data_IF_573591777024
#
_entry.id   IF_573591777024
#
_cell.length_a   1.000
_cell.length_b   1.000
_cell.length_c   1.000
_cell.angle_alpha   90.00
_cell.angle_beta   90.00
_cell.angle_gamma   90.00
#
_symmetry.space_group_name_H-M   'P 1'
#
loop_
_entity.id
_entity.type
_entity.pdbx_description
1 polymer ?
#
# COMPACT_ATOMS: atom_id res chain seq x y z
N UNK A 1 34.98 -8.44 1.84
CA UNK A 1 34.40 -9.26 0.82
C UNK A 1 32.81 -9.09 1.31
N UNK A 2 32.45 -8.03 0.25
CA UNK A 2 30.97 -8.15 1.10
C UNK A 2 30.37 -9.84 0.34
N UNK A 3 29.09 -10.44 1.25
CA UNK A 3 28.58 -11.68 1.28
C UNK A 3 27.87 -11.43 -0.34
N UNK A 4 27.83 -12.92 -1.01
CA UNK A 4 26.81 -12.47 -2.50
C UNK A 4 25.74 -12.69 -1.90
N UNK A 5 24.50 -11.60 -2.57
CA UNK A 5 22.93 -11.85 -2.37
C UNK A 5 22.80 -12.75 -2.33
N UNK A 6 21.71 -13.79 -1.40
CA UNK A 6 20.92 -14.72 -1.29
C UNK A 6 19.42 -14.49 -2.40
N UNK A 7 19.56 -15.14 -3.70
CA UNK A 7 18.48 -14.88 -4.87
C UNK A 7 17.04 -15.42 -4.63
N UNK A 8 16.38 -14.93 -4.39
CA UNK A 8 14.81 -15.71 -4.45
C UNK A 8 13.71 -15.12 -5.22
N UNK A 9 12.55 -16.34 -5.46
CA UNK A 9 11.46 -15.41 -5.70
C UNK A 9 10.66 -14.87 -5.02
N UNK A 10 9.86 -13.95 -5.43
CA UNK A 10 8.64 -13.45 -4.52
C UNK A 10 8.24 -14.22 -3.93
N UNK A 11 7.09 -15.13 -4.19
CA UNK A 11 6.58 -16.22 -4.33
C UNK A 11 7.15 -17.45 -2.93
N UNK A 12 8.73 -17.14 -3.44
CA UNK A 12 9.33 -18.24 -1.87
C UNK A 12 8.81 -17.29 -0.64
N UNK A 13 9.11 -15.98 -0.98
CA UNK A 13 9.18 -15.05 0.38
C UNK A 13 7.71 -15.28 1.04
N UNK A 14 6.31 -15.25 0.40
CA UNK A 14 5.16 -15.48 0.59
C UNK A 14 5.01 -16.74 1.32
N UNK A 15 5.20 -17.71 0.51
CA UNK A 15 5.64 -19.01 1.21
C UNK A 15 6.00 -19.42 2.25
N UNK A 16 7.13 -18.67 2.84
CA UNK A 16 7.93 -18.36 3.83
C UNK A 16 6.36 -17.83 5.29
N UNK A 17 6.47 -16.58 4.76
CA UNK A 17 5.61 -15.83 5.70
C UNK A 17 4.10 -16.74 6.14
N UNK A 18 3.51 -17.49 5.07
CA UNK A 18 2.52 -17.96 5.23
C UNK A 18 2.78 -19.56 5.77
N UNK A 19 4.05 -19.65 5.85
CA UNK A 19 4.38 -21.20 6.84
C UNK A 19 4.76 -20.63 8.33
N UNK A 20 5.15 -19.35 8.78
CA UNK A 20 5.71 -18.67 9.74
C UNK A 20 7.28 -19.40 9.52
N UNK A 21 7.76 -19.58 8.62
CA UNK A 21 9.11 -19.75 8.27
C UNK A 21 10.26 -18.39 8.11
N UNK A 22 10.82 -17.52 8.56
CA UNK A 22 11.47 -16.76 8.30
C UNK A 22 13.11 -16.86 8.14
N UNK A 23 13.35 -17.83 7.33
CA UNK A 23 14.54 -18.16 7.08
C UNK A 23 15.13 -16.89 6.03
N UNK A 24 14.97 -16.87 4.78
CA UNK A 24 15.14 -15.77 3.64
C UNK A 24 15.48 -14.61 4.58
N UNK A 25 14.23 -14.26 5.42
CA UNK A 25 14.27 -12.70 5.87
C UNK A 25 14.84 -12.45 7.29
N UNK A 26 15.20 -13.25 8.26
CA UNK A 26 16.30 -13.60 9.20
C UNK A 26 17.64 -13.67 9.12
N UNK A 27 18.66 -14.28 7.57
CA UNK A 27 19.59 -14.32 7.31
C UNK A 27 20.36 -12.40 7.25
N UNK A 28 21.50 -12.96 7.60
CA UNK A 28 22.54 -11.75 7.76
C UNK A 28 22.45 -11.67 6.54
N UNK A 29 22.59 -12.23 5.15
CA UNK A 29 23.48 -11.74 3.55
C UNK A 29 22.07 -11.45 3.36
N UNK A 30 22.57 -10.06 2.33
CA UNK A 30 21.72 -9.29 1.74
C UNK A 30 20.64 -10.47 0.59
N UNK A 31 19.80 -9.70 0.29
CA UNK A 31 18.71 -10.38 -0.61
C UNK A 31 18.39 -9.85 -1.97
N UNK A 32 18.05 -10.64 -2.98
CA UNK A 32 17.71 -9.88 -4.14
C UNK A 32 16.28 -10.87 -4.24
N UNK A 33 15.18 -10.47 -4.65
CA UNK A 33 13.76 -10.60 -4.71
C UNK A 33 13.45 -10.38 -5.94
N UNK A 34 13.01 -11.62 -6.88
CA UNK A 34 12.63 -11.42 -8.60
C UNK A 34 10.91 -11.17 -8.06
N UNK A 35 10.72 -10.27 -8.35
CA UNK A 35 9.21 -10.13 -8.22
C UNK A 35 8.83 -10.34 -9.93
N UNK A 36 9.57 -10.54 -11.03
CA UNK A 36 9.08 -10.79 -12.32
C UNK A 36 7.73 -12.05 -12.03
N UNK A 37 6.76 -11.72 -13.02
CA UNK A 37 5.82 -12.82 -13.49
C UNK A 37 4.54 -12.14 -12.06
N UNK A 38 4.90 -11.52 -10.95
CA UNK A 38 4.09 -11.60 -9.40
C UNK A 38 2.41 -10.70 -10.18
N UNK A 39 1.54 -11.10 -10.44
CA UNK A 39 0.09 -10.62 -10.47
C UNK A 39 -0.10 -8.84 -9.91
N UNK A 40 0.20 -9.14 -8.30
CA UNK A 40 0.05 -8.35 -7.35
C UNK A 40 0.98 -8.39 -6.25
N UNK A 41 2.02 -7.47 -5.37
CA UNK A 41 2.67 -7.61 -4.35
C UNK A 41 1.97 -7.91 -3.37
N UNK A 42 2.28 -8.94 -2.12
CA UNK A 42 1.52 -8.74 -1.29
C UNK A 42 1.92 -8.27 -0.40
N UNK A 43 1.37 -7.42 0.72
CA UNK A 43 1.16 -6.72 1.63
C UNK A 43 2.17 -6.85 2.74
N UNK A 44 1.40 -8.28 2.93
CA UNK A 44 2.39 -9.15 3.99
C UNK A 44 3.88 -9.22 3.86
N UNK A 45 3.88 -9.72 2.76
CA UNK A 45 5.45 -10.00 2.08
C UNK A 45 6.53 -8.87 1.88
N UNK A 46 5.43 -7.90 1.22
CA UNK A 46 6.28 -6.44 1.66
C UNK A 46 6.45 -5.73 2.69
N UNK A 47 5.44 -5.80 3.49
CA UNK A 47 5.62 -5.09 4.87
C UNK A 47 7.25 -6.02 6.00
N UNK A 48 6.83 -7.44 6.11
CA UNK A 48 7.97 -8.33 6.13
C UNK A 48 9.43 -7.93 5.43
N UNK A 49 9.46 -7.93 4.28
CA UNK A 49 11.12 -7.27 3.86
C UNK A 49 11.60 -6.11 4.26
N UNK A 50 10.35 -5.24 4.06
CA UNK A 50 10.99 -3.35 4.93
C UNK A 50 11.19 -3.86 6.25
N UNK A 51 10.52 -3.89 6.78
CA UNK A 51 11.16 -4.50 8.45
C UNK A 51 12.37 -5.11 8.35
N UNK A 52 12.35 -5.92 8.07
CA UNK A 52 13.85 -6.92 8.09
C UNK A 52 15.14 -6.16 6.99
N UNK A 53 14.77 -5.52 6.33
CA UNK A 53 15.44 -4.41 6.20
C UNK A 53 16.11 -3.15 6.78
N UNK A 54 14.84 -2.95 7.01
CA UNK A 54 15.61 -1.71 8.39
C UNK A 54 15.97 -2.22 10.13
N UNK A 55 15.24 -3.18 9.99
CA UNK A 55 16.05 -3.98 11.55
C UNK A 55 17.30 -4.37 11.56
N UNK A 56 17.76 -5.12 10.49
CA UNK A 56 19.24 -5.53 10.28
C UNK A 56 20.26 -4.84 9.67
N UNK A 57 19.91 -3.98 8.85
CA UNK A 57 20.80 -2.58 8.05
C UNK A 57 20.90 -3.85 6.85
N UNK A 58 19.69 -4.60 6.48
CA UNK A 58 20.05 -5.88 5.52
C UNK A 58 19.84 -5.21 4.13
N UNK A 59 20.60 -5.40 3.34
CA UNK A 59 20.36 -4.87 2.02
C UNK A 59 19.20 -5.93 1.24
N UNK A 60 18.42 -5.56 1.43
CA UNK A 60 17.47 -6.26 0.74
C UNK A 60 16.76 -5.35 -1.00
N UNK A 61 16.84 -6.24 -1.99
CA UNK A 61 16.60 -5.42 -3.47
C UNK A 61 15.37 -6.22 -3.50
N UNK A 62 14.39 -5.43 -4.67
CA UNK A 62 13.72 -5.86 -5.63
C UNK A 62 13.57 -5.59 -6.61
N UNK A 63 13.38 -6.86 -7.44
CA UNK A 63 13.87 -6.58 -8.92
C UNK A 63 12.43 -7.36 -10.09
N UNK A 64 12.75 -6.66 -11.00
CA UNK A 64 11.13 -7.41 -11.99
C UNK A 64 10.35 -6.70 -11.55
N UNK A 65 9.93 -5.75 -10.53
CA UNK A 65 8.56 -5.60 -10.43
C UNK A 65 8.13 -4.58 -11.66
N UNK A 66 6.77 -4.74 -12.01
CA UNK A 66 6.09 -4.12 -13.40
C UNK A 66 5.93 -2.73 -12.81
N UNK A 67 5.02 -1.93 -13.69
CA UNK A 67 5.08 -0.48 -13.28
C UNK A 67 3.96 -0.03 -13.03
N UNK A 68 2.97 -0.95 -12.28
CA UNK A 68 1.83 -0.41 -11.35
C UNK A 68 2.40 -1.12 -9.83
N UNK A 69 3.43 -1.88 -10.28
CA UNK A 69 3.91 -2.26 -8.48
C UNK A 69 4.91 -1.22 -8.43
N UNK A 70 5.90 -0.64 -9.06
CA UNK A 70 6.34 0.08 -8.82
C UNK A 70 6.01 0.93 -8.34
N UNK A 71 4.97 1.77 -8.84
CA UNK A 71 4.42 2.97 -8.46
C UNK A 71 3.37 2.87 -7.29
N UNK A 72 3.40 1.46 -6.95
CA UNK A 72 2.60 1.26 -5.32
C UNK A 72 3.97 1.28 -4.59
N UNK A 73 5.41 0.55 -4.43
CA UNK A 73 6.57 0.90 -4.04
C UNK A 73 6.29 2.10 -3.57
N UNK A 74 6.40 3.27 -4.54
CA UNK A 74 6.30 4.78 -4.20
C UNK A 74 5.62 5.25 -3.43
N UNK A 75 4.24 4.80 -4.03
CA UNK A 75 2.99 5.42 -3.05
C UNK A 75 3.55 4.92 -1.31
N UNK A 76 3.70 3.78 -0.97
CA UNK A 76 4.01 3.40 0.00
C UNK A 76 5.00 3.56 0.89
N UNK A 77 6.17 4.14 0.15
CA UNK A 77 7.52 4.62 0.59
C UNK A 77 8.43 3.93 0.97
N UNK A 78 8.36 2.53 -0.04
CA UNK A 78 9.36 1.70 0.28
C UNK A 78 10.03 1.41 -1.39
N UNK A 79 9.81 2.33 -2.17
CA UNK A 79 11.07 2.34 -3.37
C UNK A 79 12.01 2.42 -3.17
N UNK A 80 12.95 2.60 -1.91
CA UNK A 80 13.90 2.12 -2.03
C UNK A 80 14.60 0.83 -2.13
N UNK A 81 13.49 -0.36 -1.88
CA UNK A 81 13.88 -0.99 -1.87
C UNK A 81 13.88 -1.64 -3.68
N UNK A 82 13.36 -0.89 -4.57
CA UNK A 82 14.13 -1.64 -6.08
C UNK A 82 15.43 0.16 -6.47
N UNK A 83 15.97 -1.26 -6.89
CA UNK A 83 17.30 -0.75 -7.79
C UNK A 83 17.09 1.22 -8.38
N UNK A 84 17.66 2.02 -8.44
CA UNK A 84 17.57 3.13 -8.27
C UNK A 84 17.17 3.68 -10.00
N UNK A 85 17.95 2.92 -10.91
CA UNK A 85 17.41 2.81 -12.50
C UNK A 85 15.97 2.65 -12.45
N UNK A 86 15.20 1.52 -11.89
CA UNK A 86 13.39 1.36 -11.68
C UNK A 86 12.67 2.10 -10.98
N UNK A 87 13.39 2.82 -9.88
CA UNK A 87 12.66 3.83 -9.43
C UNK A 87 12.09 4.53 -10.28
N UNK A 88 10.60 4.86 -9.76
CA UNK A 88 9.35 5.86 -10.49
C UNK A 88 9.27 7.11 -8.99
N UNK A 89 9.13 8.17 -10.03
CA UNK A 89 8.82 9.05 -8.87
C UNK A 89 7.55 9.10 -8.49
N UNK A 90 6.83 9.37 -7.74
CA UNK A 90 5.21 9.17 -7.53
C UNK A 90 4.85 10.58 -8.19
N UNK A 91 3.87 10.25 -9.40
CA UNK A 91 3.13 11.24 -10.30
C UNK A 91 3.17 12.22 -9.32
N UNK A 92 3.67 13.96 -9.45
CA UNK A 92 3.90 14.96 -9.15
C UNK A 92 2.02 15.09 -8.94
N UNK A 93 1.16 14.34 -9.15
CA UNK A 93 -0.47 14.71 -9.76
C UNK A 93 -0.69 13.75 -8.23
N UNK A 94 0.39 13.09 -7.48
CA UNK A 94 -0.27 12.49 -6.09
C UNK A 94 -0.73 13.68 -4.80
N UNK A 95 -0.07 14.41 -5.40
CA UNK A 95 -0.33 15.73 -4.03
C UNK A 95 -0.15 15.07 -2.46
N UNK A 96 -0.39 16.09 -1.63
CA UNK A 96 -0.59 15.93 -0.70
C UNK A 96 -1.75 15.40 0.37
N UNK A 97 -2.83 14.92 -0.82
CA UNK A 97 -4.11 14.71 -0.04
C UNK A 97 -4.42 13.63 0.68
N UNK A 98 -2.54 12.52 0.23
CA UNK A 98 -3.12 11.24 1.13
C UNK A 98 -1.92 10.88 1.74
N UNK A 99 -1.46 10.22 2.69
CA UNK A 99 -0.36 9.47 2.38
C UNK A 99 -0.49 7.74 2.73
N UNK A 100 -0.07 6.71 2.40
CA UNK A 100 -0.15 5.30 2.33
C UNK A 100 1.22 4.86 2.68
N UNK A 101 1.34 3.63 3.64
CA UNK A 101 1.81 2.78 4.41
C UNK A 101 1.23 1.49 4.45
N UNK A 102 2.41 0.36 4.78
CA UNK A 102 2.35 -0.98 4.85
C UNK A 102 1.82 -1.35 6.38
N UNK A 103 1.00 -2.04 7.06
CA UNK A 103 0.45 -2.34 8.40
C UNK A 103 0.48 -3.81 8.13
N UNK A 104 1.82 -4.71 8.40
CA UNK A 104 0.99 -6.12 7.87
C UNK A 104 0.42 -6.64 6.59
N UNK A 105 -0.51 -7.52 7.13
CA UNK A 105 -1.37 -7.75 5.13
C UNK A 105 -2.41 -6.64 4.97
N UNK A 106 -2.07 -5.11 5.79
CA UNK A 106 -2.81 -3.92 5.63
C UNK A 106 -2.64 -3.14 4.71
N UNK A 107 -2.95 -2.71 3.84
CA UNK A 107 -2.62 -0.87 3.48
C UNK A 107 -3.42 0.15 4.10
N UNK A 108 -2.23 1.43 4.97
CA UNK A 108 -3.21 1.81 5.57
C UNK A 108 -3.36 3.42 4.93
N UNK A 109 -4.96 3.71 4.67
CA UNK A 109 -4.15 5.04 3.68
C UNK A 109 -4.98 6.15 4.66
N UNK A 110 -3.92 7.57 5.06
CA UNK A 110 -4.37 8.09 6.35
C UNK A 110 -4.93 9.43 5.21
N UNK A 111 -5.55 9.88 5.04
CA UNK A 111 -6.44 11.31 3.83
C UNK A 111 -6.03 12.59 5.15
N UNK A 112 -5.36 13.28 4.21
CA UNK A 112 -5.38 14.80 4.93
C UNK A 112 -6.56 16.07 4.80
N UNK A 113 -6.45 16.88 5.66
CA UNK A 113 -7.19 17.65 6.15
C UNK A 113 -7.91 18.58 4.84
N UNK A 114 -6.95 18.75 3.82
CA UNK A 114 -7.40 19.52 2.61
C UNK A 114 -7.56 18.63 1.54
N UNK A 115 -7.32 17.14 1.48
CA UNK A 115 -7.73 15.93 0.45
C UNK A 115 -8.82 16.36 -0.31
N UNK A 116 -10.02 16.86 0.04
CA UNK A 116 -11.51 17.07 -0.30
C UNK A 116 -10.84 18.81 -1.96
N UNK A 117 -10.03 19.51 -1.54
CA UNK A 117 -9.51 20.71 -2.16
C UNK A 117 -8.97 20.50 -2.98
N UNK A 118 -7.96 19.31 -3.39
CA UNK A 118 -6.73 19.18 -3.75
C UNK A 118 -7.78 17.92 -5.11
N UNK A 119 -7.75 19.26 -6.48
CA UNK A 119 -8.02 18.19 -7.41
C UNK A 119 -7.11 17.37 -8.19
N UNK A 120 -6.27 16.77 -7.43
CA UNK A 120 -5.70 15.97 -7.94
C UNK A 120 -6.02 14.43 -7.40
N UNK A 121 -6.98 14.38 -6.21
CA UNK A 121 -7.59 12.63 -5.87
C UNK A 121 -8.95 12.50 -7.59
N UNK A 122 -9.10 13.63 -8.38
CA UNK A 122 -9.95 13.21 -9.67
C UNK A 122 -8.80 12.41 -10.54
N UNK A 123 -7.36 12.50 -10.54
CA UNK A 123 -6.20 11.93 -11.12
C UNK A 123 -6.06 10.21 -11.49
N UNK A 124 -6.48 9.75 -12.32
CA UNK A 124 -6.60 7.97 -12.81
C UNK A 124 -5.39 7.27 -11.58
N UNK A 125 -3.79 8.11 -11.09
CA UNK A 125 -2.80 7.71 -10.72
C UNK A 125 -3.19 7.70 -9.35
N UNK A 126 -3.88 8.60 -8.67
CA UNK A 126 -4.23 8.36 -7.33
C UNK A 126 -5.02 7.36 -6.56
N UNK A 127 -5.05 6.72 -7.57
CA UNK A 127 -5.65 5.04 -7.19
C UNK A 127 -5.42 4.14 -7.78
N UNK A 128 -4.76 4.28 -8.94
CA UNK A 128 -4.38 3.22 -9.89
C UNK A 128 -3.50 2.60 -9.08
N UNK A 129 -2.52 3.03 -8.53
CA UNK A 129 -1.20 2.11 -7.59
C UNK A 129 -1.97 1.22 -6.51
N UNK A 130 -2.83 1.19 -6.19
CA UNK A 130 -3.73 0.22 -5.46
C UNK A 130 -3.58 -1.41 -6.57
N UNK A 131 -3.70 -1.22 -7.61
CA UNK A 131 -3.38 -2.28 -8.90
C UNK A 131 -2.23 -3.05 -8.29
N UNK A 132 -1.48 -2.41 -8.12
CA UNK A 132 0.08 -3.05 -8.14
C UNK A 132 0.21 -3.63 -6.53
N UNK A 133 -0.55 -4.22 -5.68
CA UNK A 133 -0.73 -4.64 -4.22
C UNK A 133 -1.75 -5.59 -3.63
N UNK A 134 -1.45 -6.24 -3.58
CA UNK A 134 -2.51 -7.28 -2.84
C UNK A 134 -2.40 -7.24 -1.27
N UNK A 135 -3.46 -6.86 -0.76
CA UNK A 135 -4.06 -6.28 0.82
C UNK A 135 -5.01 -7.74 1.32
N UNK A 136 -5.34 -8.03 2.50
CA UNK A 136 -6.67 -8.68 3.06
C UNK A 136 -7.22 -7.21 3.42
N UNK A 137 -6.68 -6.37 4.23
CA UNK A 137 -7.75 -4.94 4.07
C UNK A 137 -6.83 -3.50 3.84
N UNK A 138 -7.80 -2.54 2.85
CA UNK A 138 -7.30 -1.82 3.04
C UNK A 138 -8.00 -0.31 3.90
N UNK A 139 -7.38 0.30 4.92
CA UNK A 139 -7.97 1.11 6.07
C UNK A 139 -7.62 2.10 5.52
N UNK A 140 -8.68 2.88 5.21
CA UNK A 140 -9.17 4.42 4.51
C UNK A 140 -8.79 5.12 6.46
N UNK A 141 -7.96 5.73 6.59
CA UNK A 141 -8.17 6.81 8.18
C UNK A 141 -8.67 8.34 7.96
N UNK A 142 -10.22 8.81 8.26
CA UNK A 142 -10.32 10.20 7.89
C UNK A 142 -9.90 11.06 8.88
N UNK A 143 -9.44 10.46 10.29
CA UNK A 143 -9.00 11.29 11.45
C UNK A 143 -8.88 12.72 11.30
N UNK A 144 -8.55 13.28 10.21
CA UNK A 144 -7.83 14.49 9.82
C UNK A 144 -9.92 15.35 9.03
N UNK A 145 -10.43 14.68 8.98
CA UNK A 145 -11.86 15.10 7.89
C UNK A 145 -12.98 14.85 8.56
N UNK A 146 -13.49 16.37 8.99
CA UNK A 146 -14.81 16.37 10.07
C UNK A 146 -15.65 16.36 9.02
N UNK A 147 -15.69 16.45 7.78
CA UNK A 147 -16.51 16.64 6.40
C UNK A 147 -16.02 15.95 4.97
N UNK A 148 -16.55 15.48 4.30
CA UNK A 148 -16.15 14.62 3.14
C UNK A 148 -17.44 15.55 1.93
N UNK A 149 -16.82 15.89 1.03
CA UNK A 149 -17.45 16.53 -0.09
C UNK A 149 -17.69 14.87 -1.35
N UNK A 150 -17.79 15.41 -2.59
CA UNK A 150 -18.22 14.67 -3.79
C UNK A 150 -17.09 13.92 -3.98
N UNK A 151 -16.05 14.56 -4.11
CA UNK A 151 -14.50 14.37 -4.92
C UNK A 151 -13.80 13.28 -3.59
N UNK A 152 -13.94 12.80 -2.52
CA UNK A 152 -13.58 12.41 -1.65
C UNK A 152 -14.31 10.70 -1.65
N UNK A 153 -15.59 11.16 -1.73
CA UNK A 153 -16.24 9.98 -2.19
C UNK A 153 -15.99 9.23 -3.39
N UNK A 154 -15.75 9.54 -4.48
CA UNK A 154 -15.69 9.31 -5.58
C UNK A 154 -14.07 9.05 -5.95
N UNK A 155 -13.48 9.27 -5.00
CA UNK A 155 -12.07 8.89 -5.01
C UNK A 155 -11.91 7.62 -4.20
N UNK A 156 -12.52 7.21 -2.89
CA UNK A 156 -12.50 6.19 -1.96
C UNK A 156 -13.31 4.92 -3.13
N UNK A 157 -14.21 5.39 -3.86
CA UNK A 157 -15.09 4.04 -4.47
C UNK A 157 -13.88 3.79 -5.43
N UNK A 158 -13.19 4.47 -6.15
CA UNK A 158 -11.91 4.20 -7.42
C UNK A 158 -10.84 3.81 -6.31
N UNK A 159 -10.70 3.48 -5.44
CA UNK A 159 -9.81 3.09 -4.47
C UNK A 159 -10.79 1.80 -4.38
N UNK A 160 -11.95 1.45 -3.96
CA UNK A 160 -12.32 -0.02 -3.68
C UNK A 160 -12.42 -0.59 -5.28
N UNK A 161 -12.27 -0.20 -5.81
CA UNK A 161 -12.68 -0.51 -7.65
C UNK A 161 -10.78 -0.83 -7.60
N UNK A 162 -9.97 -0.19 -7.43
CA UNK A 162 -8.73 -0.67 -7.80
C UNK A 162 -8.50 -1.61 -6.54
N UNK A 163 -8.55 -1.70 -5.60
CA UNK A 163 -7.95 -2.61 -4.53
C UNK A 163 -8.61 -4.11 -4.30
N UNK A 164 -9.53 -4.22 -5.04
CA UNK A 164 -9.98 -5.93 -5.06
C UNK A 164 -9.08 -7.31 -5.34
N UNK A 165 -9.44 -7.86 -4.30
CA UNK A 165 -10.56 -8.81 -3.69
C UNK A 165 -10.59 -7.94 -2.21
N UNK A 166 -9.35 -6.57 -1.75
CA UNK A 166 -9.32 -6.20 -0.07
C UNK A 166 -10.66 -6.13 -0.07
N UNK A 167 -10.60 -6.09 1.30
CA UNK A 167 -11.55 -5.23 2.25
C UNK A 167 -11.70 -4.07 2.47
N UNK A 168 -12.60 -3.48 2.35
CA UNK A 168 -12.37 -1.90 2.91
C UNK A 168 -13.06 -1.05 4.11
N UNK A 169 -12.07 -0.72 5.16
CA UNK A 169 -12.54 -0.24 6.33
C UNK A 169 -11.60 1.20 6.48
N UNK A 170 -13.29 1.92 7.30
CA UNK A 170 -13.08 3.49 7.26
C UNK A 170 -12.55 3.62 9.00
N UNK A 171 -11.62 3.81 9.33
CA UNK A 171 -10.89 4.21 10.35
C UNK A 171 -11.45 6.08 10.95
N UNK A 172 -11.78 6.14 12.19
CA UNK A 172 -11.60 7.38 13.15
C UNK A 172 -12.40 8.14 12.32
N UNK A 173 -13.78 7.47 11.99
CA UNK A 173 -14.65 8.49 11.47
C UNK A 173 -15.67 9.46 12.23
N UNK A 174 -15.29 10.46 12.05
CA UNK A 174 -16.05 11.91 12.58
C UNK A 174 -17.52 11.15 12.42
N UNK A 175 -18.40 11.42 13.22
CA UNK A 175 -19.82 11.11 13.50
C UNK A 175 -20.31 11.83 12.16
N UNK A 176 -20.19 13.38 11.60
CA UNK A 176 -20.73 13.93 10.69
C UNK A 176 -20.70 12.99 9.25
N UNK A 177 -19.38 12.76 9.01
CA UNK A 177 -18.86 11.52 7.81
C UNK A 177 -19.94 10.23 8.04
N UNK A 178 -19.59 9.74 9.36
CA UNK A 178 -20.21 8.59 8.89
C UNK A 178 -21.88 8.03 8.33
N UNK A 179 -22.88 9.79 9.16
CA UNK A 179 -24.46 10.17 8.54
C UNK A 179 -24.05 10.45 7.04
N UNK A 180 -22.68 11.22 6.93
CA UNK A 180 -23.20 11.25 4.77
C UNK A 180 -22.50 10.11 4.18
N UNK A 181 -22.00 8.66 4.85
CA UNK A 181 -21.71 7.82 4.46
C UNK A 181 -22.84 6.71 4.21
N UNK A 182 -23.52 6.97 5.23
CA UNK A 182 -25.00 6.23 5.51
C UNK A 182 -26.13 6.47 4.70
N UNK A 183 -25.91 8.13 4.63
CA UNK A 183 -27.05 8.51 3.63
C UNK A 183 -27.06 8.17 2.05
N UNK A 184 -25.45 8.00 1.50
CA UNK A 184 -25.01 7.90 0.51
C UNK A 184 -25.56 6.30 -0.01
N UNK A 185 -25.59 5.24 1.46
CA UNK A 185 -25.84 3.66 1.39
C UNK A 185 -24.45 3.05 1.22
N UNK A 186 -23.29 3.62 1.48
CA UNK A 186 -21.91 3.11 1.14
C UNK A 186 -21.54 2.16 2.18
N UNK A 187 -22.63 1.89 3.15
CA UNK A 187 -22.25 0.89 4.13
C UNK A 187 -21.69 -0.93 3.55
N UNK A 188 -22.09 -0.94 2.65
CA UNK A 188 -22.02 -2.35 1.84
C UNK A 188 -21.17 -2.27 0.99
N UNK A 189 -20.15 -1.41 0.69
CA UNK A 189 -18.71 -1.28 0.30
C UNK A 189 -17.32 -1.29 1.25
N UNK A 190 -18.07 -0.24 2.62
CA UNK A 190 -17.08 -0.05 3.57
C UNK A 190 -17.82 -0.22 4.92
N UNK A 191 -16.94 -0.91 5.27
CA UNK A 191 -17.00 -1.39 6.84
C UNK A 191 -16.66 -0.19 7.77
N UNK A 192 -17.17 0.36 8.38
CA UNK A 192 -16.90 1.96 9.55
C UNK A 192 -16.61 1.00 10.87
N UNK A 193 -14.98 1.27 11.21
CA UNK A 193 -14.09 0.44 12.25
C UNK A 193 -14.46 1.92 13.69
N UNK A 194 -15.51 1.34 14.25
CA UNK A 194 -15.05 2.20 15.92
C UNK A 194 -13.74 2.28 16.04
N UNK A 195 -13.03 2.87 16.34
CA UNK A 195 -11.60 3.57 16.93
C UNK A 195 -11.98 3.06 18.64
#
# INVERSE_FOLDING_TARGET
MAAAPVRCSFADIVGEIASGNRTLLGGVAPIEVDCAGTARLEAAALSAIALSANAQSKDARLTGANGDERLALAVLGIDRLIPSAERVAPPAAMGPGFAASLDGASVVIAVDRKAGDDGRLSNPQSHRWLVGVAADVVAIDLAKLEHINSSIVAWILLLVQAGRPARFELRHVHRQVATQLTQLRLNHLLTVKDG
#
